data_IF_279540576769
#
_entry.id   IF_279540576769
#
_cell.length_a   1.000
_cell.length_b   1.000
_cell.length_c   1.000
_cell.angle_alpha   90.00
_cell.angle_beta   90.00
_cell.angle_gamma   90.00
#
_symmetry.space_group_name_H-M   'P 1'
#
loop_
_entity.id
_entity.type
_entity.pdbx_description
1 polymer ?
#
# COMPACT_ATOMS: atom_id res chain seq x y z
N UNK A 1 -10.74 -23.34 -7.36
CA UNK A 1 -10.51 -22.39 -7.61
C UNK A 1 -11.10 -20.82 -6.44
N UNK A 2 -11.78 -21.76 -6.19
CA UNK A 2 -12.78 -21.26 -4.25
C UNK A 2 -11.36 -20.73 -3.61
N UNK A 3 -10.84 -21.83 -3.06
CA UNK A 3 -9.67 -21.89 -2.29
C UNK A 3 -8.17 -20.67 -2.75
N UNK A 4 -8.19 -20.68 -4.36
CA UNK A 4 -6.67 -20.21 -5.02
C UNK A 4 -7.47 -18.65 -4.36
N UNK A 5 -8.63 -18.11 -5.17
CA UNK A 5 -8.91 -16.86 -4.80
C UNK A 5 -9.26 -16.50 -3.06
N UNK A 6 -9.21 -17.18 -2.23
CA UNK A 6 -9.26 -16.70 -0.94
C UNK A 6 -7.81 -16.60 -0.15
N UNK A 7 -7.27 -17.89 -0.48
CA UNK A 7 -5.67 -17.73 -0.70
C UNK A 7 -4.68 -16.42 -1.18
N UNK A 8 -5.08 -16.05 -2.04
CA UNK A 8 -5.03 -14.51 -3.03
C UNK A 8 -5.53 -13.11 -2.43
N UNK A 9 -6.78 -13.27 -1.58
CA UNK A 9 -7.41 -12.34 -1.46
C UNK A 9 -6.60 -12.29 -0.21
N UNK A 10 -6.64 -13.10 0.42
CA UNK A 10 -6.16 -13.24 2.38
C UNK A 10 -4.93 -12.31 1.62
N UNK A 11 -3.54 -13.00 1.11
CA UNK A 11 -2.32 -12.62 1.02
C UNK A 11 -2.01 -11.59 0.74
N UNK A 12 -3.27 -10.68 -0.32
CA UNK A 12 -2.98 -9.81 -0.64
C UNK A 12 -3.60 -8.22 0.04
N UNK A 13 -4.92 -8.72 0.48
CA UNK A 13 -4.71 -7.86 1.63
C UNK A 13 -4.04 -7.59 2.96
N UNK A 14 -3.41 -8.80 3.31
CA UNK A 14 -2.45 -9.14 4.38
C UNK A 14 -1.23 -8.41 4.12
N UNK A 15 -0.84 -8.33 2.92
CA UNK A 15 0.26 -7.52 2.62
C UNK A 15 0.03 -6.10 2.00
N UNK A 16 -1.16 -5.42 2.10
CA UNK A 16 -1.75 -4.21 1.71
C UNK A 16 -1.64 -3.79 3.66
N UNK A 17 -2.14 -4.23 4.56
CA UNK A 17 -2.91 -3.83 5.48
C UNK A 17 -1.22 -4.16 6.43
N UNK A 18 -0.02 -4.82 5.95
CA UNK A 18 1.26 -4.76 6.54
C UNK A 18 1.67 -3.33 6.14
N UNK A 19 1.87 -3.18 4.98
CA UNK A 19 2.49 -2.16 4.18
C UNK A 19 1.59 -0.94 5.16
N UNK A 20 0.85 -0.72 4.78
CA UNK A 20 -0.29 0.48 5.26
C UNK A 20 0.11 0.78 7.23
N UNK A 21 0.12 -0.45 7.80
CA UNK A 21 0.29 -0.53 9.39
C UNK A 21 1.77 0.36 9.27
N UNK A 22 2.97 -0.27 8.36
CA UNK A 22 4.36 0.71 8.16
C UNK A 22 4.51 1.68 8.22
N UNK A 23 3.49 2.13 7.36
CA UNK A 23 3.40 3.58 6.84
C UNK A 23 3.45 4.80 8.13
N UNK A 24 2.20 4.06 8.40
CA UNK A 24 1.00 4.45 9.96
C UNK A 24 2.56 4.81 11.35
N UNK A 25 3.23 3.57 11.47
CA UNK A 25 4.28 3.71 12.64
C UNK A 25 5.34 4.25 12.48
N UNK A 26 5.64 4.85 10.82
CA UNK A 26 6.59 5.62 10.82
C UNK A 26 6.20 7.15 10.86
N UNK A 27 5.08 6.78 9.91
CA UNK A 27 4.11 8.34 10.97
C UNK A 27 4.04 8.88 12.35
N UNK A 28 3.85 7.86 12.99
CA UNK A 28 4.38 8.29 14.20
C UNK A 28 5.08 8.24 15.29
N UNK A 29 6.59 7.94 14.55
CA UNK A 29 7.77 8.09 15.06
C UNK A 29 8.25 9.64 14.30
N UNK A 30 7.55 9.64 13.05
CA UNK A 30 7.85 10.95 13.42
C UNK A 30 7.33 12.31 13.60
N UNK A 31 6.38 12.15 14.54
CA UNK A 31 5.49 13.00 15.51
C UNK A 31 5.73 13.22 16.43
N UNK A 32 7.40 12.64 17.39
CA UNK A 32 8.07 13.05 18.21
C UNK A 32 8.84 13.86 17.98
N UNK A 33 8.79 14.23 16.94
CA UNK A 33 9.76 15.85 16.49
C UNK A 33 8.80 17.22 16.58
N UNK A 34 9.34 17.81 17.86
CA UNK A 34 8.08 19.02 17.78
C UNK A 34 8.08 19.98 17.39
N UNK A 35 8.99 19.90 16.03
CA UNK A 35 8.29 21.37 14.88
C UNK A 35 7.33 20.76 13.78
N UNK A 36 6.91 19.52 13.72
CA UNK A 36 6.49 18.55 12.57
C UNK A 36 4.78 17.93 13.16
N UNK A 37 4.63 17.73 14.14
CA UNK A 37 3.64 17.49 14.99
C UNK A 37 2.13 16.98 14.45
N UNK A 38 1.57 18.24 13.80
CA UNK A 38 0.20 18.01 13.29
C UNK A 38 0.46 17.59 11.37
N UNK A 39 1.38 18.23 11.15
CA UNK A 39 1.86 17.87 9.90
C UNK A 39 1.92 16.40 9.17
N UNK A 40 3.02 15.87 10.28
CA UNK A 40 3.40 14.66 10.12
C UNK A 40 2.31 13.66 10.03
N UNK A 41 1.02 13.97 10.86
CA UNK A 41 0.37 12.91 11.26
C UNK A 41 -0.73 13.01 10.00
N UNK A 42 -1.24 14.25 9.68
CA UNK A 42 -2.26 14.39 8.49
C UNK A 42 -1.23 13.72 7.22
N UNK A 43 -0.60 13.79 7.14
CA UNK A 43 0.08 13.57 6.08
C UNK A 43 0.34 11.98 5.91
N UNK A 44 0.66 11.32 7.43
CA UNK A 44 1.27 10.12 7.31
C UNK A 44 -0.47 9.23 7.24
N UNK A 45 -1.65 9.68 7.68
CA UNK A 45 -2.82 8.96 7.89
C UNK A 45 -3.21 9.37 6.00
N UNK A 46 -3.54 10.39 5.76
CA UNK A 46 -3.99 10.55 4.30
C UNK A 46 -3.26 9.83 3.04
N UNK A 47 -1.44 9.49 3.44
CA UNK A 47 -1.17 8.80 2.22
C UNK A 47 -1.55 7.08 2.78
N UNK A 48 -1.58 7.15 3.68
CA UNK A 48 -2.03 5.50 3.95
C UNK A 48 -3.43 5.18 3.68
N UNK A 49 -4.20 5.63 3.66
CA UNK A 49 -5.69 5.68 3.18
C UNK A 49 -6.11 5.60 1.67
N UNK A 50 -4.67 6.75 1.03
CA UNK A 50 -4.67 6.30 -0.02
C UNK A 50 -3.62 5.58 -0.83
N UNK A 51 -3.15 5.01 -0.17
CA UNK A 51 -2.65 2.97 -0.27
C UNK A 51 -3.30 2.19 -0.13
N UNK A 52 -4.12 2.13 1.10
CA UNK A 52 -5.17 1.44 1.12
C UNK A 52 -5.90 1.29 0.40
N UNK A 53 -6.65 2.13 0.01
CA UNK A 53 -7.91 1.94 -0.99
C UNK A 53 -7.18 2.03 -2.39
N UNK A 54 -6.38 2.50 -2.91
CA UNK A 54 -5.73 1.81 -4.44
C UNK A 54 -5.59 0.14 -4.05
N UNK A 55 -4.75 -0.48 -3.03
CA UNK A 55 -4.02 -1.81 -2.64
C UNK A 55 -5.23 -2.73 -2.67
N UNK A 56 -6.23 -2.03 -1.59
CA UNK A 56 -7.49 -3.26 -2.00
C UNK A 56 -8.05 -2.83 -3.50
N UNK A 57 -8.63 -2.06 -3.82
CA UNK A 57 -8.75 -2.06 -5.27
C UNK A 57 -8.45 -2.86 -6.45
N UNK A 58 -7.01 -3.08 -6.33
CA UNK A 58 -6.48 -4.04 -6.98
C UNK A 58 -6.39 -5.52 -6.98
N UNK A 59 -6.00 -5.67 -5.58
CA UNK A 59 -6.55 -7.18 -5.04
C UNK A 59 -7.90 -7.72 -5.91
N UNK A 60 -8.60 -6.65 -5.50
CA UNK A 60 -10.10 -7.04 -5.96
C UNK A 60 -10.55 -7.63 -7.16
N UNK A 61 -9.54 -6.38 -8.06
CA UNK A 61 -9.76 -6.42 -9.73
C UNK A 61 -8.99 -7.41 -10.13
N UNK A 62 -7.86 -7.91 -9.31
CA UNK A 62 -7.41 -9.02 -9.83
C UNK A 62 -7.67 -10.46 -9.85
N UNK A 63 -8.25 -10.58 -8.39
CA UNK A 63 -9.21 -11.65 -7.91
C UNK A 63 -10.58 -11.66 -8.78
N UNK A 64 -11.29 -10.51 -9.49
CA UNK A 64 -12.14 -10.64 -10.23
C UNK A 64 -12.15 -12.07 -11.36
N UNK A 65 -11.05 -11.19 -12.09
CA UNK A 65 -10.70 -11.55 -13.43
C UNK A 65 -10.08 -13.00 -12.91
N UNK A 66 -9.64 -13.48 -11.98
CA UNK A 66 -8.69 -15.30 -11.65
C UNK A 66 -9.83 -16.21 -12.18
N UNK A 67 -10.94 -16.03 -12.22
CA UNK A 67 -12.26 -17.23 -12.49
C UNK A 67 -12.34 -17.06 -14.13
N UNK A 68 -12.40 -16.33 -14.79
CA UNK A 68 -11.95 -16.15 -15.87
C UNK A 68 -10.64 -17.28 -16.93
N UNK A 69 -9.57 -16.77 -15.84
CA UNK A 69 -8.95 -17.88 -16.58
C UNK A 69 -8.57 -19.72 -16.40
N UNK A 70 -9.48 -19.86 -16.78
CA UNK A 70 -9.60 -21.84 -17.18
C UNK A 70 -8.70 -22.37 -17.43
N UNK A 71 -7.67 -22.06 -18.07
CA UNK A 71 -6.20 -22.55 -19.06
C UNK A 71 -4.94 -22.86 -18.04
N UNK A 72 -4.34 -21.61 -16.90
CA UNK A 72 -3.17 -21.81 -16.02
C UNK A 72 -3.72 -20.78 -15.05
N UNK A 73 -4.23 -21.32 -14.41
CA UNK A 73 -4.78 -20.16 -13.01
C UNK A 73 -3.19 -19.80 -12.65
N UNK A 74 -2.29 -20.52 -12.08
CA UNK A 74 -1.34 -20.53 -11.10
C UNK A 74 0.02 -19.32 -11.87
N UNK A 75 -0.06 -19.43 -12.95
CA UNK A 75 1.12 -18.51 -13.52
C UNK A 75 0.63 -16.91 -14.07
N UNK A 76 -0.81 -17.04 -14.00
CA UNK A 76 -1.52 -15.23 -14.33
C UNK A 76 -1.42 -15.39 -12.87
N UNK A 77 -1.28 -15.72 -11.64
CA UNK A 77 -1.80 -15.53 -10.62
C UNK A 77 -0.11 -14.87 -10.07
N UNK A 78 0.67 -15.69 -10.16
CA UNK A 78 2.42 -15.30 -10.00
C UNK A 78 2.65 -13.98 -10.57
N UNK A 79 2.19 -14.05 -12.01
CA UNK A 79 2.22 -13.11 -12.54
C UNK A 79 1.69 -11.38 -12.15
N UNK A 80 0.32 -11.59 -11.76
CA UNK A 80 -0.35 -10.71 -11.21
C UNK A 80 -0.20 -10.15 -9.63
N UNK A 81 0.25 -11.40 -9.01
CA UNK A 81 0.64 -10.96 -7.31
C UNK A 81 2.17 -10.19 -7.45
N UNK A 82 3.30 -10.54 -8.77
CA UNK A 82 4.53 -9.50 -8.79
C UNK A 82 4.40 -8.71 -9.13
N UNK A 83 3.10 -8.23 -10.01
CA UNK A 83 2.68 -7.22 -10.86
C UNK A 83 2.42 -5.79 -9.58
N UNK A 84 1.39 -6.66 -8.43
CA UNK A 84 0.82 -6.32 -7.75
C UNK A 84 2.24 -5.73 -6.50
N UNK A 85 2.85 -6.83 -6.10
CA UNK A 85 3.75 -6.10 -5.33
C UNK A 85 4.97 -5.03 -5.83
N UNK A 86 5.38 -5.36 -7.34
CA UNK A 86 5.88 -3.86 -7.92
C UNK A 86 5.19 -2.79 -7.82
N UNK A 87 3.55 -2.62 -7.69
CA UNK A 87 3.05 -1.38 -7.57
C UNK A 87 3.25 -1.12 -6.66
N UNK A 88 2.91 -2.07 -5.46
CA UNK A 88 2.97 -1.91 -3.79
C UNK A 88 4.12 -1.04 -3.27
N UNK A 89 5.46 -1.78 -3.67
CA UNK A 89 6.56 -1.60 -3.53
C UNK A 89 6.84 0.00 -4.07
N UNK A 90 6.45 0.63 -5.10
CA UNK A 90 6.57 1.76 -6.16
C UNK A 90 5.66 2.99 -5.21
N UNK A 91 4.50 2.52 -4.73
CA UNK A 91 3.57 3.61 -4.40
C UNK A 91 4.43 3.69 -2.81
N UNK A 92 4.88 2.85 -2.56
CA UNK A 92 5.63 2.63 -1.02
C UNK A 92 6.53 3.87 -1.19
N UNK A 93 7.58 3.60 -1.65
CA UNK A 93 8.94 4.43 -1.84
C UNK A 93 8.28 6.04 -2.39
N UNK A 94 7.31 5.97 -2.99
CA UNK A 94 7.13 7.08 -3.32
C UNK A 94 5.55 7.99 -2.37
N UNK A 95 5.44 7.22 -1.79
CA UNK A 95 4.46 7.58 -0.22
C UNK A 95 5.89 8.39 1.06
N UNK A 96 6.97 7.24 1.13
CA UNK A 96 8.27 7.85 1.97
C UNK A 96 8.62 9.06 1.40
N UNK A 97 8.23 9.21 -0.48
CA UNK A 97 9.12 10.55 -0.24
C UNK A 97 8.71 11.78 -0.10
N UNK A 98 7.41 11.42 -0.43
CA UNK A 98 6.41 12.82 0.10
C UNK A 98 6.34 12.98 1.33
N UNK A 99 6.48 12.18 2.40
CA UNK A 99 6.37 11.95 3.71
C UNK A 99 7.37 12.86 4.27
N UNK A 100 8.90 12.52 3.76
CA UNK A 100 9.93 13.33 3.90
C UNK A 100 9.87 15.14 3.25
N UNK A 101 9.21 14.71 2.03
CA UNK A 101 9.31 16.24 1.50
C UNK A 101 8.72 16.92 2.44
N UNK A 102 7.41 16.64 3.00
CA UNK A 102 6.42 17.43 3.90
C UNK A 102 7.30 17.53 5.38
N UNK A 103 8.24 17.32 5.92
CA UNK A 103 8.72 16.82 6.89
C UNK A 103 9.94 18.00 7.07
N UNK A 104 10.68 18.56 5.93
CA UNK A 104 11.62 19.58 5.57
C UNK A 104 10.92 20.98 5.70
N UNK A 105 11.51 21.51 6.94
CA UNK A 105 10.88 23.24 7.11
C UNK A 105 11.18 23.60 5.32
N UNK A 106 10.23 24.51 5.05
CA UNK A 106 10.19 25.53 4.60
C UNK A 106 10.87 27.06 5.59
N UNK A 107 11.89 27.10 4.48
CA UNK A 107 12.90 27.97 4.94
C UNK A 107 12.26 29.57 4.70
N UNK A 108 11.28 29.80 4.66
CA UNK A 108 10.52 30.70 4.08
C UNK A 108 9.19 31.16 4.69
N UNK A 109 9.18 30.30 5.88
CA UNK A 109 7.32 30.63 6.42
C UNK A 109 7.98 31.39 8.02
#
# INVERSE_FOLDING_TARGET
MLTIGLLYFNLGLGAVAALTVMILRIGALAQDCPHSKPRAGAAATAIATGFAAIGAGGVIMIGAVLPLLEQEPFAALMLALGFAALCLGLGFTHAMGSLRAALVPDPAA
#
